data_IF_968569716356
#
_entry.id   IF_968569716356
#
_cell.length_a   1.000
_cell.length_b   1.000
_cell.length_c   1.000
_cell.angle_alpha   90.00
_cell.angle_beta   90.00
_cell.angle_gamma   90.00
#
_symmetry.space_group_name_H-M   'P 1'
#
loop_
_entity.id
_entity.type
_entity.pdbx_description
1 polymer ?
#
# COMPACT_ATOMS: atom_id res chain seq x y z
N UNK A 1 9.60 -3.70 -4.32
CA UNK A 1 9.71 -2.33 -5.09
C UNK A 1 8.84 -2.45 -6.70
N UNK A 2 8.25 -3.37 -7.03
CA UNK A 2 7.26 -4.01 -7.77
C UNK A 2 5.77 -2.84 -7.68
N UNK A 3 5.61 -3.36 -6.63
CA UNK A 3 4.41 -2.31 -6.08
C UNK A 3 4.11 -0.94 -6.20
N UNK A 4 5.45 -0.56 -5.37
CA UNK A 4 5.37 1.06 -5.52
C UNK A 4 5.46 2.07 -6.94
N UNK A 5 6.14 1.21 -7.57
CA UNK A 5 6.69 1.18 -9.38
C UNK A 5 5.55 1.08 -9.77
N UNK A 6 4.41 0.22 -9.61
CA UNK A 6 3.18 0.13 -10.29
C UNK A 6 2.13 1.14 -10.05
N UNK A 7 1.95 1.57 -8.53
CA UNK A 7 1.35 2.36 -8.13
C UNK A 7 1.81 3.88 -8.65
N UNK A 8 2.96 3.95 -9.06
CA UNK A 8 3.64 5.45 -9.50
C UNK A 8 3.08 5.59 -10.65
N UNK A 9 3.10 4.82 -11.36
CA UNK A 9 3.07 4.76 -12.83
C UNK A 9 1.45 5.35 -13.33
N UNK A 10 0.54 4.37 -11.88
CA UNK A 10 -0.81 5.12 -12.19
C UNK A 10 -1.12 6.21 -11.42
N UNK A 11 -0.15 6.58 -10.46
CA UNK A 11 -0.20 8.00 -10.02
C UNK A 11 -0.02 9.01 -10.96
N UNK A 12 1.34 8.42 -11.92
CA UNK A 12 1.70 9.47 -13.41
C UNK A 12 0.28 9.88 -14.07
N UNK A 13 -0.37 8.74 -13.99
CA UNK A 13 -1.61 8.86 -14.98
C UNK A 13 -2.83 9.07 -14.55
N UNK A 14 -2.98 10.17 -13.32
CA UNK A 14 -4.15 10.65 -12.77
C UNK A 14 -4.62 9.87 -11.89
N UNK A 15 -4.01 8.88 -11.29
CA UNK A 15 -4.77 8.21 -10.58
C UNK A 15 -4.56 8.84 -8.88
N UNK A 16 -5.73 9.07 -8.05
CA UNK A 16 -5.34 9.35 -6.38
C UNK A 16 -4.42 8.00 -6.06
N UNK A 17 -3.46 8.25 -5.39
CA UNK A 17 -2.78 6.94 -4.79
C UNK A 17 -2.83 6.95 -3.36
N UNK A 18 -3.02 6.47 -2.20
CA UNK A 18 -2.72 6.39 -1.00
C UNK A 18 -2.03 5.08 -0.87
N UNK A 19 -0.96 6.10 -0.01
CA UNK A 19 0.61 4.98 0.35
C UNK A 19 -0.19 4.48 1.73
N UNK A 20 -0.42 3.34 2.18
CA UNK A 20 -0.45 2.78 3.17
C UNK A 20 1.09 2.02 4.10
N UNK A 21 1.96 3.11 4.95
CA UNK A 21 2.57 2.50 5.95
C UNK A 21 3.06 2.08 7.36
N UNK A 22 3.56 1.51 7.21
CA UNK A 22 3.74 0.91 9.12
C UNK A 22 4.40 1.86 9.59
N UNK A 23 4.33 2.06 11.52
CA UNK A 23 5.28 2.93 12.13
C UNK A 23 6.19 3.18 11.84
N UNK A 24 7.29 3.76 11.69
CA UNK A 24 8.24 3.99 11.35
C UNK A 24 8.69 4.03 9.51
N UNK A 25 7.48 3.71 8.84
CA UNK A 25 7.69 3.86 7.59
C UNK A 25 7.87 2.78 6.73
N UNK A 26 8.34 2.84 5.50
CA UNK A 26 8.28 1.77 4.15
C UNK A 26 9.83 1.95 4.18
N UNK A 27 10.55 0.20 4.24
CA UNK A 27 11.83 -0.44 4.47
C UNK A 27 12.67 0.44 3.68
N UNK A 28 11.86 0.77 2.22
CA UNK A 28 13.10 1.66 1.49
C UNK A 28 13.11 3.15 1.63
N UNK A 29 12.48 3.58 3.22
CA UNK A 29 13.27 4.87 2.90
C UNK A 29 14.84 4.97 3.71
N UNK A 30 14.77 4.08 4.07
CA UNK A 30 16.34 3.84 4.38
C UNK A 30 17.31 2.86 3.83
N UNK A 31 16.71 2.20 2.47
CA UNK A 31 18.23 1.80 1.45
C UNK A 31 18.75 2.92 0.97
N UNK A 32 20.19 2.47 0.67
CA UNK A 32 21.54 2.68 0.38
C UNK A 32 21.13 4.20 -0.07
N UNK A 33 21.91 5.33 -1.17
CA UNK A 33 21.60 6.04 -1.28
C UNK A 33 20.62 7.14 -0.47
N UNK A 34 20.21 7.06 0.48
CA UNK A 34 19.59 7.59 1.46
C UNK A 34 20.24 9.35 1.78
N UNK A 35 19.45 10.35 1.75
CA UNK A 35 19.95 11.68 2.04
C UNK A 35 19.03 12.26 3.25
N UNK A 36 19.53 12.30 4.25
CA UNK A 36 18.67 12.90 5.45
C UNK A 36 18.04 11.26 5.57
N UNK A 37 16.35 11.97 5.77
CA UNK A 37 15.33 10.99 6.62
C UNK A 37 14.88 9.83 5.14
N UNK A 38 15.47 10.23 4.47
CA UNK A 38 14.44 9.88 2.94
C UNK A 38 15.55 9.39 1.67
N UNK A 39 15.17 8.00 1.09
CA UNK A 39 15.75 7.09 0.43
C UNK A 39 15.64 8.14 -1.19
N UNK A 40 16.44 8.34 -2.04
CA UNK A 40 16.44 8.51 -3.49
C UNK A 40 15.40 7.61 -4.19
N UNK A 41 15.78 6.52 -3.69
CA UNK A 41 15.08 5.09 -4.51
C UNK A 41 13.26 5.20 -3.93
N UNK A 42 12.89 5.78 -2.58
CA UNK A 42 11.32 6.11 -2.57
C UNK A 42 10.77 7.04 -2.82
N UNK A 43 11.88 8.46 -2.96
CA UNK A 43 11.38 9.39 -3.84
C UNK A 43 10.96 9.12 -5.09
N UNK A 44 11.91 8.11 -5.43
CA UNK A 44 11.98 8.14 -7.25
C UNK A 44 10.19 7.20 -7.53
N UNK A 45 9.95 6.69 -6.70
CA UNK A 45 9.08 5.19 -6.92
C UNK A 45 7.66 6.10 -5.95
N UNK A 46 7.71 7.33 -5.12
CA UNK A 46 6.75 7.22 -4.34
C UNK A 46 5.79 9.01 -4.83
N UNK A 47 6.35 9.18 -5.89
CA UNK A 47 6.00 10.57 -5.98
C UNK A 47 4.37 10.63 -6.19
N UNK A 48 4.05 12.23 -5.81
CA UNK A 48 2.43 12.38 -6.42
C UNK A 48 1.70 11.38 -5.22
N UNK A 49 2.20 10.41 -4.26
CA UNK A 49 1.28 9.57 -3.55
C UNK A 49 0.68 10.39 -2.05
N UNK A 50 -0.25 10.12 -1.65
CA UNK A 50 -0.55 10.72 -0.18
C UNK A 50 -0.65 9.71 0.69
N UNK A 51 0.29 9.96 1.91
CA UNK A 51 0.82 8.45 3.04
C UNK A 51 -0.35 9.07 4.31
N UNK A 52 -0.53 7.55 4.75
CA UNK A 52 -0.94 7.63 5.56
C UNK A 52 -0.34 6.18 6.61
N UNK A 53 -0.23 6.73 7.89
CA UNK A 53 0.59 5.59 8.81
C UNK A 53 -0.44 4.58 9.71
N UNK A 54 -0.14 3.66 9.34
CA UNK A 54 -1.26 2.71 9.90
C UNK A 54 -0.44 1.09 10.57
N UNK A 55 -0.67 0.91 11.61
CA UNK A 55 -0.44 -0.13 12.56
C UNK A 55 -1.16 -1.52 12.09
N UNK A 56 -1.00 -2.16 11.04
CA UNK A 56 -2.22 -2.97 10.87
C UNK A 56 -2.06 -4.14 11.26
N UNK A 57 -1.30 -4.36 12.47
CA UNK A 57 -1.11 -5.36 14.22
C UNK A 57 -2.48 -4.72 14.81
N UNK A 58 -2.61 -3.72 14.93
CA UNK A 58 -4.06 -3.30 15.81
C UNK A 58 -5.53 -3.23 14.92
N UNK A 59 -6.48 -3.57 15.57
CA UNK A 59 -7.88 -3.53 15.15
C UNK A 59 -8.55 -2.56 14.59
N UNK A 60 -8.15 -1.53 14.89
CA UNK A 60 -8.72 -0.39 14.72
C UNK A 60 -7.89 0.16 13.82
N UNK A 61 -6.18 0.21 13.40
CA UNK A 61 -5.69 0.32 11.88
C UNK A 61 -6.37 -0.47 10.93
N UNK A 62 -6.86 -1.85 11.05
CA UNK A 62 -7.21 -2.17 10.03
C UNK A 62 -8.88 -2.00 10.05
N UNK A 63 -9.53 -1.66 10.53
CA UNK A 63 -11.04 -0.68 10.32
C UNK A 63 -10.43 0.27 9.36
N UNK A 64 -10.02 1.01 10.06
CA UNK A 64 -9.44 2.24 8.90
C UNK A 64 -9.04 2.03 7.58
N UNK A 65 -8.30 0.97 7.33
CA UNK A 65 -7.98 0.06 5.89
C UNK A 65 -9.52 -0.22 5.16
N UNK A 66 -10.20 -0.97 6.14
CA UNK A 66 -11.01 -1.42 5.40
C UNK A 66 -12.08 -0.21 4.81
N UNK A 67 -12.02 0.47 5.52
CA UNK A 67 -13.11 1.88 4.94
C UNK A 67 -12.33 2.49 3.63
N UNK A 68 -10.87 2.80 3.58
CA UNK A 68 -10.27 3.01 2.56
C UNK A 68 -10.50 1.94 1.61
N UNK A 69 -10.72 0.79 1.56
CA UNK A 69 -10.81 -0.13 0.50
C UNK A 69 -11.94 -0.41 -0.03
N UNK A 70 -13.27 -0.21 0.96
CA UNK A 70 -14.63 0.31 0.79
C UNK A 70 -14.82 1.35 -0.73
N UNK A 71 -14.25 2.23 -0.47
CA UNK A 71 -13.92 3.42 -2.07
C UNK A 71 -13.00 2.74 -2.47
N UNK A 72 -12.05 2.19 -2.72
CA UNK A 72 -11.02 2.13 -3.63
C UNK A 72 -11.83 1.23 -5.36
N UNK A 73 -11.09 1.61 -5.70
CA UNK A 73 -10.95 0.91 -7.21
C UNK A 73 -10.18 0.02 -7.14
N UNK A 74 -9.04 -0.13 -6.74
CA UNK A 74 -7.84 -0.37 -6.79
C UNK A 74 -6.98 -0.76 -5.59
N UNK A 75 -6.46 -1.87 -5.47
CA UNK A 75 -5.52 -2.18 -3.88
C UNK A 75 -4.67 -3.09 -4.81
N UNK A 76 -3.20 -2.32 -4.23
CA UNK A 76 -1.73 -3.36 -4.74
C UNK A 76 -1.20 -3.25 -3.56
N UNK A 77 -1.00 -4.63 -3.29
CA UNK A 77 -0.12 -4.98 -2.10
C UNK A 77 1.45 -5.84 -2.66
N UNK A 78 2.03 -5.98 -1.80
CA UNK A 78 3.44 -6.42 -2.11
C UNK A 78 4.21 -7.31 -1.05
N UNK A 79 3.30 -7.69 -0.21
CA UNK A 79 3.31 -8.70 1.08
C UNK A 79 3.81 -10.10 0.45
N UNK A 80 4.40 -10.91 1.69
CA UNK A 80 4.90 -12.16 1.34
C UNK A 80 3.43 -12.97 1.74
N UNK A 81 3.16 -14.21 0.40
CA UNK A 81 2.32 -14.45 0.81
C UNK A 81 1.23 -15.05 2.09
N UNK A 82 0.36 -14.81 2.12
CA UNK A 82 -0.35 -15.37 3.00
C UNK A 82 -0.81 -14.04 4.50
N UNK A 83 0.31 -13.03 4.59
CA UNK A 83 0.63 -12.00 4.89
C UNK A 83 -1.23 -10.95 5.43
N UNK A 84 -1.83 -10.58 4.09
CA UNK A 84 -2.91 -9.80 3.88
C UNK A 84 -3.88 -10.88 4.40
N UNK A 85 -3.78 -12.22 4.76
CA UNK A 85 -5.23 -13.16 4.98
C UNK A 85 -5.19 -13.53 6.16
N UNK A 86 -4.12 -13.38 7.12
CA UNK A 86 -3.50 -13.41 8.30
C UNK A 86 -4.42 -11.90 8.89
N UNK A 87 -3.92 -10.86 8.40
CA UNK A 87 -4.41 -9.22 8.89
C UNK A 87 -5.88 -9.34 8.73
N UNK A 88 -6.57 -10.06 7.68
CA UNK A 88 -7.69 -10.35 7.61
C UNK A 88 -8.32 -9.29 6.43
N UNK A 89 -7.36 -8.46 5.46
CA UNK A 89 -7.27 -7.59 4.82
C UNK A 89 -6.90 -8.82 3.32
N UNK A 90 -7.56 -9.98 2.93
CA UNK A 90 -7.62 -10.73 1.86
C UNK A 90 -8.92 -10.28 0.70
N UNK A 91 -8.41 -10.82 -0.86
CA UNK A 91 -9.18 -10.45 -1.52
C UNK A 91 -10.69 -10.91 -1.06
N UNK A 92 -11.04 -11.80 -0.81
CA UNK A 92 -11.75 -12.73 -0.76
C UNK A 92 -12.86 -11.48 0.38
N UNK A 93 -12.25 -11.57 2.25
CA UNK A 93 -12.82 -10.66 2.62
C UNK A 93 -13.09 -9.51 1.97
N UNK A 94 -12.02 -8.60 1.68
CA UNK A 94 -12.50 -7.15 1.04
C UNK A 94 -13.49 -6.88 -0.13
N UNK A 95 -13.80 -8.26 -1.11
CA UNK A 95 -15.00 -8.06 -1.85
C UNK A 95 -15.92 -8.24 -1.56
N UNK A 96 -16.23 -8.38 -0.19
CA UNK A 96 -17.27 -8.29 0.16
C UNK A 96 -18.26 -7.26 0.59
N UNK A 97 -17.28 -6.63 0.82
CA UNK A 97 -17.35 -4.80 1.20
C UNK A 97 -17.76 -4.20 -0.40
N UNK A 98 -16.95 -4.37 -1.30
CA UNK A 98 -16.64 -3.97 -2.22
C UNK A 98 -16.08 -4.83 -3.63
N UNK A 99 -17.25 -5.55 -3.98
CA UNK A 99 -17.37 -6.27 -5.14
C UNK A 99 -16.95 -5.89 -6.37
N UNK A 100 -16.42 -4.62 -6.71
CA UNK A 100 -16.05 -3.83 -7.96
C UNK A 100 -14.29 -3.59 -7.43
N UNK A 101 -13.64 -3.39 -6.52
CA UNK A 101 -12.42 -3.77 -6.33
C UNK A 101 -11.36 -4.82 -6.76
N UNK A 102 -10.76 -4.03 -7.77
CA UNK A 102 -9.60 -4.85 -8.35
C UNK A 102 -8.73 -4.89 -7.26
N UNK A 103 -8.26 -6.16 -6.87
CA UNK A 103 -6.73 -6.48 -6.22
C UNK A 103 -5.69 -7.22 -6.68
N UNK A 104 -4.81 -6.03 -7.02
CA UNK A 104 -3.29 -6.71 -7.62
C UNK A 104 -2.60 -7.25 -5.83
N UNK A 105 -1.83 -8.75 -6.31
CA UNK A 105 -1.38 -9.11 -5.06
C UNK A 105 -0.02 -9.38 -6.16
N UNK A 106 1.44 -8.59 -5.79
CA UNK A 106 2.40 -9.02 -6.49
C UNK A 106 3.69 -10.01 -5.37
N UNK A 107 3.93 -10.89 -5.33
CA UNK A 107 4.71 -11.51 -5.01
C UNK A 107 5.49 -12.51 -5.69
N UNK A 108 7.22 -12.61 -5.14
CA UNK A 108 8.30 -12.88 -6.18
C UNK A 108 8.90 -14.27 -5.27
#
# INVERSE_FOLDING_TARGET
MAGPYCTMVLCDMGARVIKVEPPGGDSSRVMAGSIGTESAAFNAVNRGKLGIVLDLHQPAARDVFRRLARTADVLVENYRPGVMARLGLDYATLAQENPRLVYASISG
#
